data_IF_168006406588
#
_entry.id   IF_168006406588
#
_cell.length_a   1.000
_cell.length_b   1.000
_cell.length_c   1.000
_cell.angle_alpha   90.00
_cell.angle_beta   90.00
_cell.angle_gamma   90.00
#
_symmetry.space_group_name_H-M   'P 1'
#
loop_
_entity.id
_entity.type
_entity.pdbx_description
1 polymer ?
#
# COMPACT_ATOMS: atom_id res chain seq x y z
N UNK A 1 11.12 1.15 23.11
CA UNK A 1 11.83 -0.07 21.87
C UNK A 1 13.50 0.26 22.37
N UNK A 2 13.64 0.99 23.45
CA UNK A 2 15.40 0.75 24.03
C UNK A 2 16.35 1.07 22.92
N UNK A 3 16.53 1.58 21.78
CA UNK A 3 16.95 2.13 20.60
C UNK A 3 17.67 3.14 20.72
N UNK A 4 18.95 3.10 20.59
CA UNK A 4 20.05 4.30 20.26
C UNK A 4 19.77 5.41 19.22
N UNK A 5 20.04 6.74 19.02
CA UNK A 5 19.74 7.43 17.92
C UNK A 5 20.69 7.16 16.58
N UNK A 6 20.38 6.85 15.47
CA UNK A 6 20.90 6.40 14.44
C UNK A 6 20.91 4.85 14.41
N UNK A 7 20.86 4.16 14.89
CA UNK A 7 20.73 2.53 14.82
C UNK A 7 19.79 2.26 13.46
N UNK A 8 19.94 1.42 12.90
CA UNK A 8 19.05 0.83 11.90
C UNK A 8 18.13 -0.16 12.23
N UNK A 9 16.51 0.43 11.99
CA UNK A 9 15.56 -0.03 12.58
C UNK A 9 14.75 -0.83 11.86
N UNK A 10 14.67 -0.42 10.56
CA UNK A 10 13.81 -0.43 9.64
C UNK A 10 13.94 -0.83 7.91
N UNK A 11 13.40 -1.79 7.16
CA UNK A 11 13.65 -1.71 5.95
C UNK A 11 12.43 -1.15 5.28
N UNK A 12 12.98 -0.40 3.69
CA UNK A 12 11.30 0.13 3.38
C UNK A 12 11.48 -0.11 1.96
N UNK A 13 10.57 -0.78 1.09
CA UNK A 13 10.67 -0.58 -0.51
C UNK A 13 9.87 -0.08 -0.92
N UNK A 14 10.09 0.60 -1.95
CA UNK A 14 8.80 1.49 -2.64
C UNK A 14 9.20 1.33 -3.95
N UNK A 15 7.71 0.80 -4.50
CA UNK A 15 7.38 -0.17 -5.78
C UNK A 15 6.38 1.14 -6.10
N UNK A 16 6.09 1.16 -7.84
CA UNK A 16 5.67 1.65 -8.61
C UNK A 16 5.27 1.53 -9.45
N UNK A 17 4.04 2.12 -10.40
CA UNK A 17 3.29 1.43 -11.96
C UNK A 17 3.47 0.41 -12.31
N UNK A 18 3.82 -1.01 -13.07
CA UNK A 18 3.23 -1.78 -13.15
C UNK A 18 4.25 -3.05 -12.25
N UNK A 19 4.86 -2.83 -11.34
CA UNK A 19 5.79 -3.73 -10.11
C UNK A 19 4.59 -3.62 -8.89
N UNK A 20 4.16 -2.33 -8.77
CA UNK A 20 3.43 -2.33 -7.39
C UNK A 20 1.90 -3.21 -7.90
N UNK A 21 1.53 -2.96 -9.45
CA UNK A 21 0.51 -3.62 -9.62
C UNK A 21 0.95 -5.66 -9.04
N UNK A 22 1.86 -5.68 -10.08
CA UNK A 22 2.02 -7.40 -9.88
C UNK A 22 2.30 -7.31 -8.70
N UNK A 23 2.86 -7.39 -7.98
CA UNK A 23 3.16 -6.98 -6.48
C UNK A 23 1.75 -6.82 -5.67
N UNK A 24 0.96 -6.38 -5.92
CA UNK A 24 -0.45 -6.53 -5.58
C UNK A 24 -1.36 -7.67 -5.55
N UNK A 25 -1.07 -8.10 -6.67
CA UNK A 25 -1.89 -8.92 -7.15
C UNK A 25 -1.19 -10.77 -7.02
N UNK A 26 -0.01 -10.44 -6.16
CA UNK A 26 0.52 -11.93 -5.97
C UNK A 26 0.34 -11.65 -4.20
N UNK A 27 -0.23 -10.55 -3.49
CA UNK A 27 -0.23 -9.87 -2.13
C UNK A 27 -1.62 -10.43 -1.51
N UNK A 28 -2.54 -10.27 -2.34
CA UNK A 28 -3.71 -9.81 -2.23
C UNK A 28 -4.56 -11.33 -2.14
N UNK A 29 -4.44 -12.45 -2.80
CA UNK A 29 -4.86 -14.01 -2.40
C UNK A 29 -4.65 -14.00 -0.71
N UNK A 30 -3.58 -13.60 -0.56
CA UNK A 30 -2.90 -14.23 1.02
C UNK A 30 -3.65 -13.29 2.24
N UNK A 31 -4.87 -12.00 1.56
CA UNK A 31 -5.83 -11.65 2.66
C UNK A 31 -7.27 -12.05 2.19
N UNK A 32 -7.13 -13.32 1.83
CA UNK A 32 -8.81 -14.11 0.64
C UNK A 32 -9.55 -12.68 0.07
N UNK A 33 -8.57 -11.78 -0.67
CA UNK A 33 -9.01 -10.81 -1.20
C UNK A 33 -10.13 -9.79 -0.71
N UNK A 34 -9.72 -9.82 0.64
CA UNK A 34 -11.08 -9.17 1.47
C UNK A 34 -10.02 -7.78 2.29
N UNK A 35 -10.85 -7.05 1.89
CA UNK A 35 -10.37 -5.74 2.54
C UNK A 35 -11.55 -5.65 3.53
N UNK A 36 -11.05 -4.78 4.70
CA UNK A 36 -12.02 -3.90 5.43
C UNK A 36 -12.24 -2.32 5.41
N UNK A 37 -13.74 -2.17 5.70
CA UNK A 37 -13.85 -0.39 5.30
C UNK A 37 -12.77 0.23 6.03
N UNK A 38 -12.70 -0.15 7.48
CA UNK A 38 -11.73 0.44 8.06
C UNK A 38 -10.47 0.21 7.62
N UNK A 39 -9.85 -0.35 6.95
CA UNK A 39 -8.49 -0.12 6.18
C UNK A 39 -8.26 1.01 5.23
N UNK A 40 -9.28 1.60 5.01
CA UNK A 40 -9.41 2.85 3.71
C UNK A 40 -9.29 4.20 4.53
N UNK A 41 -8.51 5.09 3.96
CA UNK A 41 -8.15 6.52 4.58
C UNK A 41 -9.35 7.61 3.97
N UNK A 42 -9.46 8.72 4.71
CA UNK A 42 -9.82 9.61 4.07
C UNK A 42 -9.80 9.91 2.55
N UNK A 43 -8.64 9.90 2.01
CA UNK A 43 -7.52 10.30 0.97
C UNK A 43 -7.93 9.35 0.18
N UNK A 44 -8.49 8.39 0.22
CA UNK A 44 -9.16 6.69 -0.51
C UNK A 44 -7.17 6.35 -0.58
N UNK A 45 -6.48 6.32 0.30
CA UNK A 45 -5.23 5.35 0.21
C UNK A 45 -6.04 3.93 1.40
N UNK A 46 -5.01 2.65 1.51
CA UNK A 46 -4.95 1.74 2.28
C UNK A 46 -3.75 1.21 2.73
N UNK A 47 -4.12 0.68 3.55
CA UNK A 47 -3.05 -0.18 4.26
C UNK A 47 -3.81 -1.35 5.01
N UNK A 48 -2.78 -2.88 4.76
CA UNK A 48 -2.76 -4.05 5.68
C UNK A 48 -1.54 -4.66 5.71
N UNK A 49 -1.83 -5.65 6.75
CA UNK A 49 -0.61 -6.23 7.40
C UNK A 49 -0.54 -8.11 6.88
N UNK A 50 0.56 -7.73 6.84
CA UNK A 50 0.94 -9.53 6.27
C UNK A 50 1.55 -10.06 7.85
N UNK A 51 1.08 -10.55 8.53
CA UNK A 51 1.64 -11.47 9.52
C UNK A 51 3.08 -12.23 9.11
N UNK A 52 2.82 -13.46 8.02
CA UNK A 52 4.46 -13.83 7.80
C UNK A 52 4.64 -13.81 6.01
N UNK A 53 5.20 -13.53 5.93
CA UNK A 53 6.23 -13.46 4.42
C UNK A 53 6.21 -14.94 3.52
N UNK A 54 5.80 -15.80 4.65
CA UNK A 54 5.62 -17.27 3.61
C UNK A 54 4.53 -17.67 3.08
N UNK A 55 3.42 -16.56 3.52
CA UNK A 55 1.86 -16.72 2.63
C UNK A 55 2.03 -16.23 1.28
N UNK A 56 3.35 -15.55 0.83
CA UNK A 56 3.47 -14.76 -0.38
C UNK A 56 3.84 -16.41 -1.28
N UNK A 57 3.47 -16.20 -2.04
CA UNK A 57 3.74 -17.11 -3.75
C UNK A 57 5.14 -16.92 -4.10
N UNK A 58 5.70 -17.88 -4.10
CA UNK A 58 7.33 -17.88 -4.27
C UNK A 58 8.76 -17.30 -3.60
N UNK A 59 8.17 -17.57 -2.36
CA UNK A 59 9.42 -16.93 -1.17
C UNK A 59 9.32 -18.84 -0.75
N UNK A 60 10.75 -18.68 -0.58
CA UNK A 60 11.35 -20.02 -0.11
C UNK A 60 11.61 -19.43 1.44
N UNK A 61 10.98 -20.49 2.45
CA UNK A 61 11.57 -20.37 4.26
C UNK A 61 13.08 -20.49 3.93
N UNK A 62 14.11 -19.20 4.48
CA UNK A 62 15.30 -19.15 4.83
C UNK A 62 15.23 -19.58 6.34
N UNK A 63 16.29 -20.40 6.64
CA UNK A 63 16.51 -20.60 8.38
C UNK A 63 17.04 -19.55 8.85
N UNK A 64 18.40 -18.98 7.93
CA UNK A 64 18.77 -17.88 8.47
C UNK A 64 18.29 -16.34 8.66
N UNK A 65 17.04 -16.08 8.25
CA UNK A 65 16.44 -14.89 8.17
C UNK A 65 15.40 -14.82 8.79
N UNK A 66 14.47 -16.59 9.05
CA UNK A 66 13.23 -17.00 10.29
C UNK A 66 12.45 -16.16 9.15
N UNK A 67 10.94 -16.00 10.40
CA UNK A 67 9.55 -15.61 9.67
C UNK A 67 9.74 -14.11 10.07
N UNK A 68 9.46 -13.08 8.99
CA UNK A 68 9.21 -11.36 9.18
C UNK A 68 7.34 -11.02 8.95
N UNK A 69 6.74 -10.77 9.32
CA UNK A 69 6.00 -9.56 8.89
C UNK A 69 6.52 -8.52 8.25
N UNK A 70 5.18 -8.17 7.69
CA UNK A 70 5.17 -6.51 6.69
C UNK A 70 4.19 -5.84 6.36
N UNK A 71 4.19 -4.44 6.79
CA UNK A 71 2.73 -3.70 6.29
C UNK A 71 3.15 -3.04 5.10
N UNK A 72 2.03 -3.38 4.12
CA UNK A 72 1.60 -3.02 2.74
C UNK A 72 0.87 -1.55 3.05
N UNK A 73 1.64 -0.41 2.65
CA UNK A 73 0.63 0.75 2.62
C UNK A 73 0.88 0.98 1.04
N UNK A 74 -0.56 0.91 0.11
CA UNK A 74 -1.12 1.85 -1.39
C UNK A 74 -1.18 3.03 -1.53
N UNK A 75 -0.74 4.03 -1.74
CA UNK A 75 -1.20 5.15 -1.58
C UNK A 75 -1.47 5.02 -3.10
N UNK A 76 -2.73 5.62 -3.32
CA UNK A 76 -3.76 5.85 -4.44
C UNK A 76 -3.73 7.43 -4.91
N UNK A 77 -3.25 7.92 -6.16
CA UNK A 77 -3.23 9.57 -6.92
C UNK A 77 -3.86 9.41 -7.71
N UNK A 78 -5.04 10.35 -7.84
CA UNK A 78 -5.54 11.14 -9.54
C UNK A 78 -4.12 11.64 -9.70
N UNK A 79 -4.28 11.56 -11.61
CA UNK A 79 -3.85 12.38 -12.35
C UNK A 79 -3.42 14.05 -12.36
N UNK A 80 -2.30 14.28 -11.92
CA UNK A 80 -2.40 16.03 -11.77
C UNK A 80 -1.80 15.93 -10.31
N UNK A 81 -2.02 15.00 -9.41
CA UNK A 81 -1.29 15.40 -7.52
C UNK A 81 0.32 15.67 -8.06
N UNK A 82 1.24 15.73 -8.82
CA UNK A 82 2.52 16.19 -9.26
C UNK A 82 2.54 17.73 -9.13
N UNK A 83 1.43 18.69 -8.96
CA UNK A 83 1.24 19.93 -8.62
C UNK A 83 1.61 20.55 -7.47
N UNK A 84 1.38 19.32 -6.25
CA UNK A 84 1.57 19.50 -4.83
C UNK A 84 3.59 19.26 -4.55
N UNK A 85 4.22 17.70 -5.71
CA UNK A 85 5.62 17.73 -5.13
C UNK A 85 6.04 18.54 -6.38
N UNK A 86 5.70 19.18 -7.30
CA UNK A 86 7.59 19.53 -8.11
C UNK A 86 7.72 21.03 -7.49
N UNK A 87 9.01 21.25 -7.92
CA UNK A 87 9.71 22.67 -7.29
C UNK A 87 8.89 23.50 -8.07
N UNK A 88 9.23 23.85 -9.29
CA UNK A 88 8.53 24.94 -9.95
C UNK A 88 6.97 25.09 -9.97
N UNK A 89 6.42 26.36 -9.57
CA UNK A 89 4.59 26.27 -9.46
C UNK A 89 4.06 25.29 -8.64
N UNK A 90 4.53 25.08 -7.51
CA UNK A 90 3.95 24.53 -6.32
C UNK A 90 2.54 25.32 -6.31
N UNK A 91 1.75 24.13 -6.22
CA UNK A 91 0.53 24.86 -5.17
C UNK A 91 -0.28 23.88 -4.64
N UNK A 92 -0.88 23.72 -3.72
CA UNK A 92 -1.99 23.01 -2.79
C UNK A 92 -2.71 21.88 -4.07
N UNK A 93 -3.33 21.18 -4.00
CA UNK A 93 -4.39 20.54 -4.59
C UNK A 93 -5.83 20.84 -4.47
N UNK A 94 -6.90 21.34 -5.19
CA UNK A 94 -8.41 21.58 -4.67
C UNK A 94 -8.87 20.97 -4.58
N UNK A 95 -9.67 20.24 -3.29
CA UNK A 95 -10.93 19.93 -2.75
C UNK A 95 -11.06 18.60 -3.56
N UNK A 96 -11.69 19.41 -5.12
CA UNK A 96 -13.03 18.61 -5.68
C UNK A 96 -11.74 17.11 -7.00
N UNK A 97 -10.33 17.61 -6.27
CA UNK A 97 -9.47 17.13 -7.21
C UNK A 97 -8.84 16.11 -6.42
N UNK A 98 -9.45 15.97 -5.02
CA UNK A 98 -8.92 14.84 -3.74
C UNK A 98 -9.54 13.39 -3.87
N UNK A 99 -8.94 12.11 -3.83
CA UNK A 99 -9.87 10.83 -4.10
C UNK A 99 -10.39 10.85 -2.58
N UNK A 100 -11.69 10.12 -3.06
CA UNK A 100 -12.53 10.52 -1.45
C UNK A 100 -12.46 8.98 -1.50
N UNK A 101 -12.94 8.61 0.21
CA UNK A 101 -12.63 6.94 0.36
C UNK A 101 -13.85 5.84 -0.74
N UNK A 102 -14.88 6.59 -1.16
CA UNK A 102 -16.17 5.90 -1.59
C UNK A 102 -15.70 5.55 -3.44
N UNK A 103 -14.86 7.10 -3.73
CA UNK A 103 -13.92 6.38 -5.16
C UNK A 103 -12.92 5.34 -5.03
N UNK A 104 -12.15 5.69 -3.81
CA UNK A 104 -10.94 4.53 -3.63
C UNK A 104 -11.78 2.81 -3.59
N UNK A 105 -12.73 3.08 -3.19
CA UNK A 105 -13.28 1.49 -2.70
C UNK A 105 -13.50 1.10 -4.23
N UNK A 106 -14.21 1.72 -4.90
CA UNK A 106 -15.20 1.65 -6.31
C UNK A 106 -13.78 1.19 -6.96
N UNK A 107 -12.69 1.71 -7.36
CA UNK A 107 -11.78 1.49 -7.58
C UNK A 107 -10.90 0.30 -7.86
N UNK A 108 -10.61 0.17 -6.38
CA UNK A 108 -10.14 -1.38 -5.66
C UNK A 108 -10.90 -2.16 -6.12
N UNK A 109 -12.01 -2.33 -5.78
CA UNK A 109 -12.86 -3.73 -6.53
C UNK A 109 -12.96 -3.52 -7.71
N UNK A 110 -12.73 -2.70 -8.94
CA UNK A 110 -12.30 -3.10 -10.40
C UNK A 110 -11.97 -3.67 -10.60
N UNK A 111 -10.25 -3.09 -10.36
CA UNK A 111 -9.70 -3.27 -11.07
C UNK A 111 -8.63 -4.29 -10.06
N UNK A 112 -8.85 -4.71 -9.37
CA UNK A 112 -8.30 -6.36 -8.29
C UNK A 112 -9.18 -6.96 -7.59
N UNK A 113 -10.37 -6.99 -8.18
CA UNK A 113 -11.47 -8.19 -7.78
C UNK A 113 -11.74 -8.36 -6.45
N UNK A 114 -11.18 -7.32 -5.22
CA UNK A 114 -11.01 -7.00 -4.34
C UNK A 114 -12.32 -7.23 -3.66
N UNK A 115 -13.38 -7.89 -2.39
CA UNK A 115 -14.16 -7.65 -1.62
C UNK A 115 -14.53 -6.70 -0.43
N UNK A 116 -15.15 -5.99 -0.19
CA UNK A 116 -15.05 -4.92 1.06
C UNK A 116 -15.88 -5.32 1.62
N UNK A 117 -15.67 -5.50 2.63
CA UNK A 117 -16.41 -6.01 4.49
C UNK A 117 -16.04 -4.73 5.36
#
# INVERSE_FOLDING_TARGET
>A
FGIRQGEPIACIVTLRKQQAVEFLKKVLPVVDNKLSRGCFDKHGNFAFGIKEHIELPGVKYDPEIGIFGMDICVAMNRAGYRVKDRRRRKSKIGSKHLLTSEEAIMFVKDTLGVEIA
#
